data_IF_776978977157
#
_entry.id   IF_776978977157
#
_cell.length_a   1.000
_cell.length_b   1.000
_cell.length_c   1.000
_cell.angle_alpha   90.00
_cell.angle_beta   90.00
_cell.angle_gamma   90.00
#
_symmetry.space_group_name_H-M   'P 1'
#
loop_
_entity.id
_entity.type
_entity.pdbx_description
1 polymer ?
#
# COMPACT_ATOMS: atom_id res chain seq x y z
N UNK A 1 -17.49 -34.48 24.95
CA UNK A 1 -16.48 -34.51 23.44
C UNK A 1 -16.30 -32.60 22.79
N UNK A 2 -14.53 -32.67 23.33
CA UNK A 2 -14.69 -31.09 23.50
C UNK A 2 -14.72 -30.53 21.81
N UNK A 3 -15.41 -29.56 22.16
CA UNK A 3 -15.41 -28.39 20.58
C UNK A 3 -14.21 -27.69 20.97
N UNK A 4 -13.33 -28.02 20.34
CA UNK A 4 -12.04 -26.93 20.30
C UNK A 4 -12.68 -26.26 19.36
N UNK A 5 -13.17 -24.84 19.97
CA UNK A 5 -13.77 -23.78 19.29
C UNK A 5 -13.25 -22.69 19.38
N UNK A 6 -11.89 -22.87 18.70
CA UNK A 6 -11.09 -21.44 18.56
C UNK A 6 -11.47 -21.06 17.28
N UNK A 7 -12.87 -20.24 17.44
CA UNK A 7 -13.25 -19.83 16.16
C UNK A 7 -12.64 -18.50 15.92
N UNK A 8 -11.35 -17.90 16.18
CA UNK A 8 -10.71 -16.57 16.26
C UNK A 8 -10.95 -16.49 14.58
N UNK A 9 -11.49 -15.13 14.38
CA UNK A 9 -11.84 -15.04 13.44
C UNK A 9 -9.68 -14.12 13.21
N UNK A 10 -9.52 -14.07 11.68
CA UNK A 10 -7.88 -13.62 11.84
C UNK A 10 -7.83 -13.19 10.36
N UNK A 11 -6.94 -11.75 10.67
CA UNK A 11 -7.16 -11.02 9.55
C UNK A 11 -6.88 -11.56 8.35
N UNK A 12 -7.07 -11.74 6.86
CA UNK A 12 -7.15 -11.89 5.87
C UNK A 12 -5.04 -11.21 5.01
N UNK A 13 -4.49 -11.68 5.52
CA UNK A 13 -3.37 -11.43 5.11
C UNK A 13 -3.20 -11.81 3.81
N UNK A 14 -3.52 -13.19 3.46
CA UNK A 14 -3.38 -13.59 2.09
C UNK A 14 -3.89 -12.70 1.03
N UNK A 15 -5.29 -12.49 1.11
CA UNK A 15 -5.80 -11.74 0.16
C UNK A 15 -5.47 -10.05 -0.15
N UNK A 16 -4.77 -10.23 1.27
CA UNK A 16 -4.31 -8.19 0.91
C UNK A 16 -2.94 -8.26 0.08
N UNK A 17 -2.41 -9.63 0.02
CA UNK A 17 -0.95 -9.28 -0.42
C UNK A 17 -1.63 -10.05 -2.11
N UNK A 18 -2.28 -10.69 -2.11
CA UNK A 18 -3.03 -10.95 -3.52
C UNK A 18 -3.53 -9.78 -4.58
N UNK A 19 -4.64 -9.32 -3.79
CA UNK A 19 -4.95 -7.82 -4.16
C UNK A 19 -3.84 -6.98 -4.62
N UNK A 20 -3.16 -6.70 -3.35
CA UNK A 20 -1.67 -5.55 -3.76
C UNK A 20 -1.50 -5.69 -4.91
N UNK A 21 -0.42 -7.55 -5.31
CA UNK A 21 0.38 -8.02 -6.25
C UNK A 21 -0.58 -7.35 -7.53
N UNK A 22 -1.70 -7.71 -7.84
CA UNK A 22 -2.93 -7.86 -8.30
C UNK A 22 -3.06 -6.30 -9.48
N UNK A 23 -3.24 -4.57 -8.27
CA UNK A 23 -3.59 -3.79 -8.49
C UNK A 23 -2.16 -3.21 -8.88
N UNK A 24 -0.88 -3.86 -8.41
CA UNK A 24 0.14 -3.50 -9.08
C UNK A 24 0.61 -3.55 -10.60
N UNK A 25 -0.29 -4.87 -10.86
CA UNK A 25 0.29 -5.29 -12.55
C UNK A 25 -1.10 -4.48 -13.55
N UNK A 26 -1.97 -4.09 -12.63
CA UNK A 26 -3.26 -3.12 -13.26
C UNK A 26 -2.21 -1.69 -13.44
N UNK A 27 -1.91 -1.06 -12.40
CA UNK A 27 -1.49 0.04 -12.82
C UNK A 27 0.06 0.64 -12.98
N UNK A 28 1.04 -0.23 -12.44
CA UNK A 28 2.57 0.34 -12.38
C UNK A 28 3.26 -0.61 -14.37
N UNK A 29 1.98 -1.00 -14.67
CA UNK A 29 2.57 -1.30 -16.12
C UNK A 29 3.12 -0.30 -17.16
N UNK A 30 2.62 0.92 -17.03
CA UNK A 30 2.61 2.25 -17.25
C UNK A 30 2.89 3.24 -16.54
N UNK A 31 4.06 3.37 -16.08
CA UNK A 31 4.79 4.41 -15.10
C UNK A 31 4.18 6.03 -15.38
N UNK A 32 3.22 6.11 -14.71
CA UNK A 32 2.87 7.76 -14.79
C UNK A 32 2.28 7.99 -13.21
N UNK A 33 2.26 9.14 -13.54
CA UNK A 33 1.55 9.54 -11.72
C UNK A 33 0.09 9.20 -11.62
N UNK A 34 -0.85 9.74 -12.44
CA UNK A 34 -1.71 8.57 -12.42
C UNK A 34 -2.07 7.49 -11.88
N UNK A 35 -1.32 6.54 -12.53
CA UNK A 35 -1.58 5.29 -12.59
C UNK A 35 -0.76 5.07 -11.06
N UNK A 36 0.38 5.70 -10.65
CA UNK A 36 1.06 5.70 -9.40
C UNK A 36 -0.10 5.97 -8.13
N UNK A 37 -0.82 6.77 -8.17
CA UNK A 37 -1.97 7.21 -7.27
C UNK A 37 -3.10 6.37 -7.83
N UNK A 38 -3.37 5.95 -8.68
CA UNK A 38 -4.04 4.81 -8.98
C UNK A 38 -4.08 3.52 -7.98
N UNK A 39 -3.03 3.25 -8.06
CA UNK A 39 -2.40 2.07 -7.80
C UNK A 39 -2.41 2.52 -5.84
N UNK A 40 -1.80 3.70 -5.71
CA UNK A 40 -1.76 3.56 -3.86
C UNK A 40 -3.13 3.77 -3.56
N UNK A 41 -4.10 4.62 -4.09
CA UNK A 41 -5.46 4.55 -3.45
C UNK A 41 -6.41 3.28 -3.78
N UNK A 42 -6.07 2.18 -4.72
CA UNK A 42 -6.82 1.07 -4.95
C UNK A 42 -6.52 0.07 -3.60
N UNK A 43 -4.79 0.26 -3.08
CA UNK A 43 -4.61 -0.48 -2.27
C UNK A 43 -4.59 -0.29 -0.82
N UNK A 44 -5.34 1.14 -0.51
CA UNK A 44 -6.01 1.39 0.99
C UNK A 44 -7.15 1.08 0.53
N UNK A 45 -7.69 1.06 -0.20
CA UNK A 45 -9.05 0.55 -0.17
C UNK A 45 -9.14 -0.80 0.24
N UNK A 46 -8.17 -1.81 -0.93
CA UNK A 46 -7.86 -3.41 -0.44
C UNK A 46 -8.15 -3.56 1.25
N UNK A 47 -6.58 -2.44 1.99
CA UNK A 47 -6.62 -2.69 3.41
C UNK A 47 -8.25 -2.02 3.88
N UNK A 48 -8.49 -1.42 3.80
CA UNK A 48 -9.86 -0.93 4.48
C UNK A 48 -11.03 -2.12 4.66
N UNK A 49 -11.03 -2.75 3.19
CA UNK A 49 -12.13 -3.56 2.84
C UNK A 49 -11.63 -4.97 4.22
N UNK A 50 -10.20 -5.13 3.92
CA UNK A 50 -10.12 -6.34 4.93
C UNK A 50 -10.49 -5.91 6.13
N UNK A 51 -10.20 -4.90 6.66
CA UNK A 51 -10.44 -4.43 8.38
C UNK A 51 -12.09 -4.50 8.58
N UNK A 52 -12.54 -3.82 7.66
CA UNK A 52 -14.40 -3.85 7.71
C UNK A 52 -14.83 -5.11 7.98
N UNK A 53 -14.37 -6.25 7.00
CA UNK A 53 -15.00 -7.40 7.22
C UNK A 53 -14.86 -8.26 8.02
N UNK A 54 -13.25 -8.22 8.57
CA UNK A 54 -12.52 -8.62 9.85
C UNK A 54 -13.46 -8.16 11.11
N UNK A 55 -13.80 -7.01 11.26
CA UNK A 55 -14.41 -6.65 12.49
C UNK A 55 -15.87 -6.82 12.44
N UNK A 56 -16.55 -7.03 10.67
CA UNK A 56 -17.93 -7.64 11.20
C UNK A 56 -18.33 -8.58 11.02
N UNK A 57 -17.01 -9.53 10.81
CA UNK A 57 -17.14 -11.04 11.11
C UNK A 57 -16.79 -11.41 12.95
N UNK A 58 -16.03 -10.66 13.31
CA UNK A 58 -15.98 -10.73 15.10
C UNK A 58 -17.65 -9.96 15.42
N UNK A 59 -17.84 -8.50 15.46
CA UNK A 59 -19.15 -8.76 15.76
C UNK A 59 -20.51 -9.29 15.07
N UNK A 60 -20.44 -10.21 14.07
CA UNK A 60 -21.41 -11.12 13.74
C UNK A 60 -21.42 -12.56 14.90
N UNK A 61 -20.21 -12.97 15.45
CA UNK A 61 -19.80 -14.17 16.19
C UNK A 61 -20.59 -13.57 17.68
N UNK A 62 -20.44 -12.04 18.22
CA UNK A 62 -20.62 -12.02 19.42
C UNK A 62 -22.58 -11.40 19.72
N UNK A 63 -23.13 -11.01 18.36
CA UNK A 63 -24.30 -10.99 18.24
C UNK A 63 -25.27 -12.12 17.59
N UNK A 64 -25.16 -12.56 16.80
CA UNK A 64 -25.67 -13.31 16.41
C UNK A 64 -25.16 -15.27 15.98
N UNK A 65 -24.14 -15.33 16.44
CA UNK A 65 -24.05 -16.71 16.52
C UNK A 65 -23.93 -17.64 17.45
N UNK A 66 -23.46 -18.73 17.90
CA UNK A 66 -23.70 -19.60 18.97
C UNK A 66 -22.47 -18.94 19.96
N UNK A 67 -21.93 -18.07 19.78
CA UNK A 67 -20.85 -17.50 20.98
C UNK A 67 -21.71 -16.08 21.34
N UNK A 68 -22.71 -15.81 21.12
CA UNK A 68 -23.46 -14.36 21.33
C UNK A 68 -23.18 -13.61 22.80
N UNK A 69 -23.03 -12.88 23.08
CA UNK A 69 -23.50 -12.35 24.99
C UNK A 69 -24.63 -13.00 24.93
N UNK A 70 -25.05 -13.57 25.90
CA UNK A 70 -26.16 -13.27 26.82
C UNK A 70 -26.29 -12.33 28.03
N UNK A 71 -25.05 -11.94 28.11
CA UNK A 71 -25.29 -10.82 29.38
C UNK A 71 -26.13 -9.72 28.78
N UNK A 72 -27.00 -9.02 29.06
CA UNK A 72 -27.84 -8.32 28.51
C UNK A 72 -27.27 -6.71 28.77
N UNK A 73 -26.40 -6.64 29.96
CA UNK A 73 -25.80 -5.24 29.95
C UNK A 73 -24.16 -5.05 29.28
N UNK A 74 -24.03 -6.17 28.74
CA UNK A 74 -22.33 -6.18 28.10
C UNK A 74 -22.65 -6.37 26.89
N UNK A 75 -23.98 -6.89 26.14
CA UNK A 75 -24.38 -7.08 24.84
C UNK A 75 -24.67 -5.99 24.27
N UNK A 76 -26.15 -4.99 25.08
CA UNK A 76 -26.07 -3.67 24.72
C UNK A 76 -24.76 -2.50 24.70
N UNK A 77 -23.57 -2.65 25.75
CA UNK A 77 -22.34 -2.05 25.35
C UNK A 77 -21.70 -2.32 24.54
N UNK A 78 -21.42 -3.40 24.23
CA UNK A 78 -21.10 -4.25 22.77
C UNK A 78 -21.47 -3.75 21.83
N UNK A 79 -22.59 -3.84 21.54
CA UNK A 79 -23.67 -2.83 20.48
C UNK A 79 -23.75 -1.50 20.23
N UNK A 80 -23.34 -0.78 21.15
CA UNK A 80 -23.76 0.63 21.49
C UNK A 80 -22.81 0.94 20.03
N UNK A 81 -23.64 2.55 19.42
CA UNK A 81 -23.51 2.86 18.74
C UNK A 81 -22.05 4.16 18.23
N UNK A 82 -22.37 4.30 19.66
CA UNK A 82 -21.29 5.47 20.02
C UNK A 82 -19.64 4.88 20.30
N UNK A 83 -19.83 4.00 21.79
CA UNK A 83 -18.72 3.61 22.17
C UNK A 83 -18.69 1.90 22.34
N UNK A 84 -19.77 1.41 21.35
CA UNK A 84 -19.45 -0.24 21.52
C UNK A 84 -17.79 -0.37 20.56
N UNK A 85 -18.51 -2.11 19.96
CA UNK A 85 -17.09 -2.78 19.64
C UNK A 85 -17.06 -1.65 17.87
N UNK A 86 -18.09 -1.92 17.48
CA UNK A 86 -17.48 -1.31 15.54
C UNK A 86 -17.50 -0.20 16.13
N UNK A 87 -17.94 0.51 16.99
CA UNK A 87 -17.20 2.12 17.30
C UNK A 87 -16.04 2.31 17.55
N UNK A 88 -15.64 1.77 18.44
CA UNK A 88 -13.99 1.35 18.90
C UNK A 88 -13.16 1.40 17.87
N UNK A 89 -13.60 0.34 17.01
CA UNK A 89 -12.74 -0.30 15.63
C UNK A 89 -12.52 0.75 14.60
N UNK A 90 -14.01 1.41 14.21
CA UNK A 90 -13.79 2.72 13.32
C UNK A 90 -13.37 4.13 14.09
N UNK A 91 -12.99 4.01 15.14
CA UNK A 91 -12.86 5.16 15.71
C UNK A 91 -10.86 5.09 15.77
N UNK A 92 -10.86 3.90 15.69
CA UNK A 92 -9.15 3.66 15.88
C UNK A 92 -8.63 3.44 14.53
N UNK A 93 -9.42 3.59 13.20
CA UNK A 93 -9.24 3.12 11.95
C UNK A 93 -9.06 4.86 11.61
N UNK A 94 -10.05 6.00 12.05
CA UNK A 94 -9.59 7.07 11.96
C UNK A 94 -8.78 7.87 12.60
N UNK A 95 -8.36 7.49 13.71
CA UNK A 95 -7.03 7.95 14.07
C UNK A 95 -5.62 7.49 14.07
N UNK A 96 -6.16 6.25 13.31
CA UNK A 96 -4.91 5.53 13.03
C UNK A 96 -4.89 5.41 11.05
N UNK A 97 -4.87 6.46 11.10
CA UNK A 97 -4.56 6.57 9.13
C UNK A 97 -3.67 5.34 9.06
N UNK A 98 -3.29 5.01 7.71
CA UNK A 98 -2.36 3.76 7.31
C UNK A 98 -1.13 5.13 6.89
N UNK A 99 -0.25 4.65 7.19
CA UNK A 99 1.04 5.57 7.39
C UNK A 99 2.22 3.97 6.67
N UNK A 100 2.41 4.20 5.63
CA UNK A 100 3.01 3.38 5.30
C UNK A 100 4.49 3.41 5.07
N UNK A 101 4.99 3.14 6.17
CA UNK A 101 6.29 3.09 6.91
C UNK A 101 7.85 2.75 6.32
N UNK A 102 8.62 3.47 6.27
CA UNK A 102 10.17 3.59 5.91
C UNK A 102 10.42 2.17 5.49
N UNK A 103 10.70 1.85 4.27
CA UNK A 103 12.30 1.17 3.45
C UNK A 103 13.03 2.20 3.39
N UNK A 104 14.00 1.40 3.56
CA UNK A 104 15.82 1.89 3.75
C UNK A 104 15.92 2.23 1.96
N UNK A 105 15.91 3.38 1.87
CA UNK A 105 16.25 3.38 0.18
C UNK A 105 17.68 4.11 0.45
N UNK A 106 18.52 3.33 0.00
CA UNK A 106 20.21 4.04 -0.15
C UNK A 106 19.72 4.12 -1.78
N UNK A 107 19.75 5.43 -2.25
CA UNK A 107 19.59 6.26 -3.63
C UNK A 107 20.31 4.97 -4.36
N UNK A 108 20.02 4.00 -5.25
CA UNK A 108 21.28 3.70 -5.67
C UNK A 108 21.87 4.51 -7.26
N UNK A 109 20.68 5.40 -7.15
CA UNK A 109 20.52 5.83 -9.18
C UNK A 109 21.36 7.21 -8.91
N UNK A 110 22.69 7.17 -9.26
CA UNK A 110 23.55 8.06 -10.09
C UNK A 110 22.65 8.46 -11.43
N UNK A 111 22.28 9.77 -11.53
CA UNK A 111 21.83 9.96 -12.95
C UNK A 111 22.37 9.68 -14.01
N UNK A 112 21.51 9.42 -15.13
CA UNK A 112 22.70 8.92 -16.03
C UNK A 112 23.51 10.27 -16.40
N UNK A 113 24.05 9.96 -16.85
CA UNK A 113 25.55 10.55 -17.40
C UNK A 113 24.79 10.39 -18.78
N UNK A 114 24.08 11.57 -19.49
CA UNK A 114 24.01 11.62 -20.67
C UNK A 114 25.08 12.17 -21.14
N UNK A 115 26.04 11.02 -22.02
CA UNK A 115 27.29 10.77 -22.96
C UNK A 115 27.05 12.05 -23.58
N UNK A 116 27.58 13.28 -23.63
CA UNK A 116 27.96 14.67 -24.20
C UNK A 116 27.30 13.99 -25.84
N UNK A 117 25.80 14.69 -26.13
CA UNK A 117 25.42 14.88 -27.16
C UNK A 117 24.53 16.38 -27.17
N UNK A 118 25.50 16.96 -27.94
CA UNK A 118 25.20 18.52 -28.36
C UNK A 118 23.45 19.16 -28.83
N UNK A 119 23.01 18.79 -27.93
CA UNK A 119 21.59 18.86 -27.36
C UNK A 119 21.23 20.23 -27.08
N UNK A 120 21.22 21.31 -27.82
CA UNK A 120 21.19 23.01 -27.74
C UNK A 120 19.99 22.76 -27.11
N UNK A 121 19.71 22.80 -25.91
CA UNK A 121 18.04 23.31 -24.65
C UNK A 121 16.96 23.08 -25.75
N UNK A 122 16.11 22.34 -24.88
CA UNK A 122 15.36 22.49 -23.74
C UNK A 122 15.29 22.23 -22.62
N UNK A 123 15.45 22.77 -21.60
CA UNK A 123 15.06 22.23 -20.20
C UNK A 123 13.71 20.92 -20.81
N UNK A 124 13.67 19.80 -20.27
CA UNK A 124 11.86 19.68 -20.45
C UNK A 124 12.17 19.59 -18.94
N UNK A 125 10.83 20.08 -18.05
CA UNK A 125 10.36 20.45 -17.42
C UNK A 125 10.87 19.26 -16.20
N UNK A 126 11.88 18.85 -15.78
CA UNK A 126 12.41 18.02 -14.81
C UNK A 126 11.66 18.21 -13.13
N UNK A 127 11.65 19.79 -13.10
CA UNK A 127 11.30 20.68 -12.82
C UNK A 127 9.88 20.13 -11.91
N UNK A 128 8.90 19.80 -12.13
CA UNK A 128 7.65 19.83 -12.20
C UNK A 128 7.25 17.80 -11.62
N UNK A 129 8.45 16.89 -11.82
CA UNK A 129 8.15 15.78 -11.34
C UNK A 129 8.12 15.85 -10.14
N UNK A 130 8.93 15.99 -9.44
CA UNK A 130 9.43 16.15 -7.75
C UNK A 130 7.92 17.13 -6.90
N UNK A 131 7.62 17.85 -7.81
CA UNK A 131 6.30 19.24 -6.73
C UNK A 131 5.23 18.33 -7.32
N UNK A 132 4.47 17.64 -8.29
CA UNK A 132 3.05 17.08 -8.16
C UNK A 132 3.33 15.69 -7.81
N UNK A 133 4.39 14.93 -7.48
CA UNK A 133 4.14 13.91 -6.96
C UNK A 133 4.34 13.81 -5.20
N UNK A 134 4.34 15.06 -4.93
CA UNK A 134 3.96 15.73 -3.25
C UNK A 134 2.74 15.85 -3.07
N UNK A 135 1.66 16.51 -3.89
CA UNK A 135 0.33 16.93 -3.73
C UNK A 135 -0.70 15.72 -4.15
N UNK A 136 -0.32 14.70 -5.00
CA UNK A 136 -0.59 13.14 -5.08
C UNK A 136 -0.41 12.52 -4.42
N UNK A 137 0.51 12.33 -3.69
CA UNK A 137 0.85 10.95 -2.53
C UNK A 137 0.77 11.22 -1.38
N UNK A 138 -0.05 12.24 -0.85
CA UNK A 138 0.25 12.92 0.83
C UNK A 138 -0.37 11.77 1.57
N UNK A 139 -0.86 10.38 1.10
CA UNK A 139 -0.91 9.64 2.12
C UNK A 139 -0.10 8.70 2.44
N UNK A 140 1.23 8.76 1.42
CA UNK A 140 2.58 7.63 2.21
C UNK A 140 3.18 8.83 2.59
N UNK A 141 4.77 8.68 3.72
CA UNK A 141 6.08 8.87 3.75
C UNK A 141 6.51 9.57 2.49
N UNK A 142 7.54 10.65 2.89
CA UNK A 142 8.35 11.08 2.15
C UNK A 142 9.60 9.96 1.38
N UNK A 143 9.67 8.62 1.94
CA UNK A 143 10.14 7.48 1.10
C UNK A 143 9.46 7.41 0.32
N UNK A 144 8.38 6.83 0.47
CA UNK A 144 6.98 6.03 -0.99
C UNK A 144 7.38 7.31 -1.71
N UNK A 145 7.54 8.41 -1.99
CA UNK A 145 7.46 9.73 -2.42
C UNK A 145 8.72 9.52 -3.42
N UNK A 146 10.00 8.88 -2.93
CA UNK A 146 10.97 8.79 -3.34
C UNK A 146 11.38 7.23 -4.53
N UNK A 147 10.75 6.69 -3.92
CA UNK A 147 10.73 5.29 -4.59
C UNK A 147 9.74 5.76 -5.70
N UNK A 148 8.35 6.41 -5.74
CA UNK A 148 7.54 6.70 -6.93
C UNK A 148 8.20 7.94 -8.11
N UNK A 149 9.20 8.52 -6.98
CA UNK A 149 9.70 9.51 -8.25
C UNK A 149 11.22 8.78 -8.92
N UNK A 150 11.48 7.89 -7.90
CA UNK A 150 12.89 7.00 -8.71
C UNK A 150 11.83 6.43 -10.15
N UNK A 151 10.83 5.61 -9.80
CA UNK A 151 10.40 4.91 -11.07
C UNK A 151 9.41 5.92 -12.29
N UNK A 152 9.22 7.26 -11.96
CA UNK A 152 9.12 8.35 -13.03
C UNK A 152 9.79 8.33 -13.61
N UNK A 153 11.52 8.82 -12.74
CA UNK A 153 12.67 8.62 -13.53
C UNK A 153 12.94 8.14 -14.55
N UNK A 154 12.75 6.89 -14.01
CA UNK A 154 13.65 5.97 -14.86
C UNK A 154 11.97 5.52 -16.06
N UNK A 155 10.96 5.74 -16.08
CA UNK A 155 10.22 5.42 -17.27
C UNK A 155 10.08 6.39 -17.70
N UNK A 156 10.64 7.37 -17.66
CA UNK A 156 10.60 8.95 -18.51
C UNK A 156 12.14 8.82 -19.07
N UNK A 157 13.05 7.92 -18.39
CA UNK A 157 14.47 7.34 -19.73
C UNK A 157 14.69 6.64 -20.33
N UNK A 158 13.61 5.40 -20.36
CA UNK A 158 13.45 5.00 -21.05
C UNK A 158 12.45 5.25 -22.15
N UNK A 159 11.61 5.80 -21.58
CA UNK A 159 10.55 6.48 -22.90
C UNK A 159 11.63 7.23 -24.02
N UNK A 160 12.29 8.51 -23.30
CA UNK A 160 13.39 9.64 -23.86
C UNK A 160 13.82 8.21 -24.53
N UNK A 161 14.90 7.29 -24.01
CA UNK A 161 15.97 6.51 -25.20
C UNK A 161 15.41 5.57 -26.04
N UNK A 162 13.69 5.40 -25.92
CA UNK A 162 13.13 4.49 -27.26
C UNK A 162 12.71 5.73 -28.70
N UNK A 163 12.82 6.62 -27.57
CA UNK A 163 12.45 7.86 -29.23
C UNK A 163 13.63 8.08 -29.36
N UNK A 164 14.78 8.06 -28.88
CA UNK A 164 15.82 8.85 -29.87
C UNK A 164 16.62 7.71 -30.45
N UNK A 165 16.23 7.71 -31.52
CA UNK A 165 16.49 6.54 -32.84
C UNK A 165 17.91 6.85 -33.16
N UNK A 166 18.92 7.63 -32.84
CA UNK A 166 20.10 7.55 -33.67
C UNK A 166 21.27 6.72 -32.90
N UNK A 167 21.91 5.70 -33.94
CA UNK A 167 23.32 5.63 -34.35
C UNK A 167 24.00 4.85 -33.21
N UNK A 168 23.16 4.20 -32.15
CA UNK A 168 23.98 2.91 -31.55
C UNK A 168 23.27 1.59 -31.06
N UNK A 169 22.92 1.18 -31.79
CA UNK A 169 22.03 -0.14 -32.28
C UNK A 169 22.37 -1.27 -30.48
N UNK A 170 23.73 -1.27 -30.62
CA UNK A 170 24.11 -2.52 -29.56
C UNK A 170 23.98 -1.66 -27.85
N UNK A 171 24.53 -0.28 -28.16
CA UNK A 171 24.49 -0.05 -26.46
C UNK A 171 23.39 0.50 -26.38
N UNK A 172 22.44 0.80 -26.58
CA UNK A 172 20.61 1.50 -27.19
C UNK A 172 19.94 0.13 -26.17
N UNK A 173 19.93 -0.98 -26.94
CA UNK A 173 18.88 -2.35 -26.63
C UNK A 173 20.15 -2.78 -25.38
N UNK A 174 21.29 -2.56 -25.07
CA UNK A 174 21.57 -2.74 -23.64
C UNK A 174 20.92 -1.89 -22.08
N UNK A 175 20.77 -0.64 -22.67
CA UNK A 175 20.78 0.62 -22.01
C UNK A 175 19.16 0.45 -21.64
N UNK A 176 18.63 0.26 -22.54
CA UNK A 176 16.76 -0.09 -22.49
C UNK A 176 16.71 -1.13 -21.57
N UNK A 177 17.42 -1.97 -21.97
CA UNK A 177 17.24 -3.72 -20.98
C UNK A 177 17.63 -3.31 -19.30
N UNK A 178 18.54 -2.67 -19.05
CA UNK A 178 19.17 -2.16 -17.86
C UNK A 178 17.99 -1.35 -17.17
N UNK A 179 17.39 -0.25 -18.44
CA UNK A 179 16.35 0.50 -17.30
C UNK A 179 15.16 -0.50 -17.12
N UNK A 180 14.80 -1.78 -18.13
CA UNK A 180 13.43 -1.89 -17.49
C UNK A 180 14.09 -3.36 -16.55
N UNK A 181 15.20 -3.67 -16.69
CA UNK A 181 15.07 -4.25 -15.14
C UNK A 181 15.44 -3.59 -13.99
N UNK A 182 16.19 -2.07 -13.76
CA UNK A 182 15.84 -1.23 -12.59
C UNK A 182 14.29 -0.86 -12.27
N UNK A 183 13.14 -0.86 -13.24
CA UNK A 183 12.03 -0.37 -13.45
C UNK A 183 11.08 -1.79 -12.74
N UNK A 184 11.43 -2.99 -12.88
CA UNK A 184 10.89 -4.45 -12.22
C UNK A 184 11.75 -4.49 -11.16
N UNK A 185 12.72 -3.96 -10.49
CA UNK A 185 13.39 -4.20 -9.27
C UNK A 185 12.39 -3.25 -7.90
N UNK A 186 12.22 -1.90 -8.81
CA UNK A 186 11.69 -0.83 -7.90
C UNK A 186 10.32 -1.12 -7.80
N UNK A 187 9.61 -1.80 -8.76
CA UNK A 187 8.20 -1.92 -8.65
C UNK A 187 8.35 -2.95 -7.74
N UNK A 188 8.90 -4.44 -7.47
CA UNK A 188 8.99 -5.43 -6.87
C UNK A 188 9.55 -4.53 -5.24
N UNK A 189 10.06 -3.60 -4.97
CA UNK A 189 10.61 -2.98 -3.78
C UNK A 189 9.55 -2.70 -3.35
N UNK A 190 8.87 -1.20 -4.53
CA UNK A 190 7.37 -0.78 -3.80
C UNK A 190 6.36 -1.99 -3.39
N UNK A 191 5.92 -2.53 -4.19
CA UNK A 191 4.69 -3.22 -3.27
C UNK A 191 5.15 -4.11 -2.45
N UNK A 192 6.23 -5.00 -2.57
CA UNK A 192 6.63 -5.39 -1.23
C UNK A 192 6.68 -4.48 0.28
N UNK A 193 6.84 -3.41 -0.03
CA UNK A 193 7.16 -2.10 1.20
C UNK A 193 5.35 -1.99 1.07
N UNK A 194 4.84 -1.88 0.34
CA UNK A 194 3.46 -1.66 0.92
C UNK A 194 2.83 -2.77 1.42
N UNK A 195 2.92 -3.60 0.87
CA UNK A 195 2.52 -4.82 1.32
C UNK A 195 2.67 -5.21 2.88
N UNK A 196 3.93 -5.08 3.18
CA UNK A 196 4.30 -4.79 4.95
C UNK A 196 3.85 -4.21 5.70
N UNK A 197 4.00 -2.66 4.79
CA UNK A 197 3.42 -1.43 6.07
C UNK A 197 1.52 -1.92 5.86
N UNK A 198 1.31 -2.51 5.19
CA UNK A 198 -0.64 -2.88 5.27
C UNK A 198 -0.43 -4.08 6.29
N UNK A 199 0.43 -4.79 6.20
CA UNK A 199 0.26 -6.07 7.33
C UNK A 199 0.32 -5.70 8.39
N UNK A 200 1.30 -4.79 8.81
CA UNK A 200 2.08 -3.82 9.82
C UNK A 200 0.61 -2.90 10.52
N UNK A 201 -0.35 -2.52 10.11
CA UNK A 201 -1.28 -1.30 10.25
C UNK A 201 -2.36 -2.44 10.13
N UNK A 202 -2.61 -3.21 9.58
CA UNK A 202 -3.79 -4.58 9.73
C UNK A 202 -3.64 -5.22 10.92
N UNK A 203 -2.37 -5.67 11.22
CA UNK A 203 -2.29 -6.41 12.93
C UNK A 203 -1.95 -5.39 14.03
N UNK A 204 -2.03 -4.51 13.51
CA UNK A 204 -2.51 -3.61 15.01
C UNK A 204 -3.90 -3.06 15.08
N UNK A 205 -4.72 -3.30 13.95
CA UNK A 205 -6.19 -3.14 14.08
C UNK A 205 -6.63 -4.55 14.83
N UNK A 206 -6.05 -5.83 14.71
CA UNK A 206 -6.30 -7.02 14.73
C UNK A 206 -6.14 -7.02 16.38
N UNK A 207 -4.84 -6.41 16.77
CA UNK A 207 -4.38 -6.05 18.40
C UNK A 207 -5.38 -5.60 19.23
N UNK A 208 -5.65 -4.11 18.88
CA UNK A 208 -6.54 -3.29 18.93
C UNK A 208 -7.97 -4.18 19.67
N UNK A 209 -8.33 -4.84 18.46
CA UNK A 209 -9.77 -5.32 18.20
C UNK A 209 -9.68 -6.80 19.52
N UNK A 210 -8.57 -7.34 19.75
CA UNK A 210 -8.40 -8.02 20.50
C UNK A 210 -8.51 -7.94 22.19
N UNK A 211 -8.11 -6.17 22.18
CA UNK A 211 -7.75 -5.32 23.45
C UNK A 211 -9.57 -4.96 23.98
N UNK A 212 -9.92 -4.70 22.76
CA UNK A 212 -11.60 -4.35 22.80
C UNK A 212 -12.28 -5.16 22.93
N UNK A 213 -11.99 -6.23 22.52
CA UNK A 213 -13.00 -7.78 23.03
C UNK A 213 -12.94 -8.02 24.70
N UNK A 214 -11.70 -7.83 24.90
CA UNK A 214 -11.10 -8.24 26.58
C UNK A 214 -11.71 -7.25 27.23
N UNK A 215 -11.97 -5.96 27.07
CA UNK A 215 -12.42 -4.77 27.77
C UNK A 215 -14.23 -5.33 28.17
N UNK A 216 -14.21 -6.24 27.19
CA UNK A 216 -16.50 -6.62 27.67
C UNK A 216 -16.02 -7.90 27.57
N UNK A 217 -14.99 -8.61 28.38
CA UNK A 217 -14.54 -9.79 29.21
C UNK A 217 -15.16 -10.84 28.31
N UNK A 218 -14.68 -10.91 26.74
CA UNK A 218 -14.36 -12.08 25.90
C UNK A 218 -13.15 -12.42 25.65
N UNK A 219 -12.71 -13.56 25.58
CA UNK A 219 -11.34 -14.33 25.43
C UNK A 219 -11.70 -14.94 23.94
#
# INVERSE_FOLDING_TARGET
>A
MDINSNSKVMMDFVRLETEVRQKAQEYLDDISEANLKAFAESTKYVAQSILENYFLSVDDIYTNSVLKIEDIEVFNKFIDFHDGYRAQIKRWAADNEITIGEMMVTPTLKYPEMEDANITKKPIAIAGVGTLVAVGLFIFTEMWIAVAAELLALGVAAYTYKKSKENREKRYAFRVKKYEMQIEQEKARLVNGLIKDLKTWLSNAEQFSNDVLVSFGIQ
#
